data_IF_948783426941
#
_entry.id   IF_948783426941
#
_cell.length_a   1.000
_cell.length_b   1.000
_cell.length_c   1.000
_cell.angle_alpha   90.00
_cell.angle_beta   90.00
_cell.angle_gamma   90.00
#
_symmetry.space_group_name_H-M   'P 1'
#
loop_
_entity.id
_entity.type
_entity.pdbx_description
1 polymer ?
#
# COMPACT_ATOMS: atom_id res chain seq x y z
N UNK A 1 -9.55 -5.74 -4.88
CA UNK A 1 -8.62 -6.49 -3.82
C UNK A 1 -8.87 -6.18 -2.17
N UNK A 2 -9.40 -4.84 -1.99
CA UNK A 2 -9.38 -4.59 -0.59
C UNK A 2 -10.24 -6.13 0.38
N UNK A 3 -11.37 -5.92 0.00
CA UNK A 3 -12.38 -6.55 0.19
C UNK A 3 -12.63 -8.54 0.47
N UNK A 4 -11.60 -8.65 -0.84
CA UNK A 4 -11.52 -9.74 -0.80
C UNK A 4 -10.63 -10.60 -0.45
N UNK A 5 -9.00 -9.95 -1.00
CA UNK A 5 -7.98 -10.94 -0.59
C UNK A 5 -7.44 -9.72 0.73
N UNK A 6 -7.37 -8.65 0.74
CA UNK A 6 -6.92 -7.93 2.25
C UNK A 6 -7.85 -8.24 3.11
N UNK A 7 -9.29 -8.18 3.40
CA UNK A 7 -10.09 -8.31 4.83
C UNK A 7 -10.51 -9.57 4.72
N UNK A 8 -10.07 -10.36 3.97
CA UNK A 8 -10.31 -11.22 4.62
C UNK A 8 -9.21 -12.36 5.09
N UNK A 9 -7.77 -11.99 5.06
CA UNK A 9 -7.15 -12.84 6.05
C UNK A 9 -7.14 -11.95 6.95
N UNK A 10 -7.24 -10.43 7.61
CA UNK A 10 -7.66 -9.82 8.59
C UNK A 10 -8.58 -10.60 9.44
N UNK A 11 -9.55 -11.34 8.75
CA UNK A 11 -10.91 -12.42 9.26
C UNK A 11 -10.14 -13.39 10.15
N UNK A 12 -9.66 -14.31 8.96
CA UNK A 12 -9.19 -15.92 9.10
C UNK A 12 -8.62 -15.68 10.32
N UNK A 13 -7.18 -14.85 10.23
CA UNK A 13 -6.54 -15.13 11.62
C UNK A 13 -6.97 -14.35 13.22
N UNK A 14 -7.41 -13.45 13.31
CA UNK A 14 -8.49 -12.80 13.80
C UNK A 14 -7.71 -11.87 15.20
N UNK A 15 -8.12 -12.34 16.31
CA UNK A 15 -7.63 -11.42 17.56
C UNK A 15 -6.86 -10.34 17.16
N UNK A 16 -5.62 -9.66 17.26
CA UNK A 16 -4.99 -8.54 17.55
C UNK A 16 -5.37 -8.04 15.73
N UNK A 17 -4.98 -9.12 15.12
CA UNK A 17 -4.93 -9.02 13.51
C UNK A 17 -6.40 -8.57 12.87
N UNK A 18 -7.38 -8.26 13.50
CA UNK A 18 -8.42 -7.92 13.08
C UNK A 18 -9.00 -6.31 13.17
N UNK A 19 -8.32 -5.54 14.05
CA UNK A 19 -8.69 -3.87 14.31
C UNK A 19 -6.99 -3.03 13.96
N UNK A 20 -7.45 -2.20 14.40
CA UNK A 20 -6.23 -0.94 14.45
C UNK A 20 -5.00 -1.61 14.84
N UNK A 21 -5.14 -2.47 15.85
CA UNK A 21 -3.98 -3.24 16.22
C UNK A 21 -3.35 -4.14 15.47
N UNK A 22 -3.61 -4.14 14.04
CA UNK A 22 -3.27 -5.68 13.46
C UNK A 22 -1.51 -5.78 13.03
N UNK A 23 -1.00 -4.43 13.25
CA UNK A 23 0.04 -4.48 13.19
C UNK A 23 0.99 -5.09 14.55
N UNK A 24 0.34 -5.29 15.40
CA UNK A 24 0.95 -5.88 16.82
C UNK A 24 1.24 -7.80 16.53
N UNK A 25 0.11 -8.10 15.72
CA UNK A 25 0.54 -9.67 15.18
C UNK A 25 1.99 -9.92 13.86
N UNK A 26 2.78 -10.17 14.07
CA UNK A 26 3.91 -10.50 12.93
C UNK A 26 3.35 -10.89 11.60
N UNK A 27 2.77 -12.00 11.22
CA UNK A 27 1.62 -11.58 10.45
C UNK A 27 1.30 -11.17 9.09
N UNK A 28 0.92 -9.88 10.11
CA UNK A 28 0.72 -8.73 9.59
C UNK A 28 2.00 -8.44 8.11
N UNK A 29 2.96 -8.32 8.45
CA UNK A 29 3.90 -8.02 7.79
C UNK A 29 3.68 -8.96 6.72
N UNK A 30 4.05 -10.28 6.81
CA UNK A 30 4.00 -10.75 5.82
C UNK A 30 2.78 -11.02 4.74
N UNK A 31 1.85 -10.73 5.37
CA UNK A 31 0.53 -10.62 4.43
C UNK A 31 0.39 -9.37 3.68
N UNK A 32 0.75 -8.07 4.51
CA UNK A 32 0.93 -6.63 3.47
C UNK A 32 2.02 -7.03 2.22
N UNK A 33 3.51 -7.53 2.62
CA UNK A 33 4.08 -8.00 1.93
C UNK A 33 3.33 -8.89 0.46
N UNK A 34 3.18 -9.41 0.96
CA UNK A 34 2.17 -10.28 -0.11
C UNK A 34 1.32 -9.61 -0.91
N UNK A 35 0.43 -8.74 0.07
CA UNK A 35 -0.24 -7.96 -0.81
C UNK A 35 0.28 -6.34 -1.68
N UNK A 36 1.63 -5.98 -1.26
CA UNK A 36 2.83 -5.29 -2.23
C UNK A 36 2.81 -6.08 -3.39
N UNK A 37 3.52 -7.35 -3.39
CA UNK A 37 3.94 -8.60 -4.25
C UNK A 37 2.85 -8.45 -5.39
N UNK A 38 1.59 -8.43 -5.34
CA UNK A 38 0.84 -8.67 -6.04
C UNK A 38 0.28 -7.45 -6.85
N UNK A 39 0.22 -5.95 -5.86
CA UNK A 39 0.25 -5.30 -6.75
C UNK A 39 1.60 -4.57 -7.80
N UNK A 40 2.81 -4.99 -7.46
CA UNK A 40 3.80 -4.87 -8.06
C UNK A 40 3.84 -5.67 -9.10
N UNK A 41 3.54 -6.94 -8.97
CA UNK A 41 3.41 -7.70 -10.46
C UNK A 41 1.56 -7.04 -11.19
N UNK A 42 0.76 -6.49 -11.07
CA UNK A 42 -0.08 -5.71 -11.71
C UNK A 42 0.52 -4.57 -12.22
N UNK A 43 1.19 -4.05 -11.87
CA UNK A 43 2.39 -2.90 -12.24
C UNK A 43 3.28 -3.44 -13.38
N UNK A 44 3.79 -4.24 -13.05
CA UNK A 44 4.74 -4.84 -13.99
C UNK A 44 4.18 -5.74 -15.74
N UNK A 45 2.69 -6.10 -15.57
CA UNK A 45 2.07 -6.39 -16.63
C UNK A 45 1.74 -5.81 -17.32
N UNK A 46 2.30 -4.35 -17.46
CA UNK A 46 1.84 -3.03 -18.47
C UNK A 46 2.79 -1.87 -17.06
N UNK A 47 3.92 -1.96 -17.08
CA UNK A 47 4.86 -1.15 -16.64
C UNK A 47 4.52 0.53 -16.96
N UNK A 48 4.63 1.03 -18.45
CA UNK A 48 4.25 1.86 -18.76
C UNK A 48 2.93 2.94 -18.60
N UNK A 49 1.91 2.25 -18.06
CA UNK A 49 0.72 2.53 -17.99
C UNK A 49 0.12 2.56 -16.66
N UNK A 50 0.90 1.76 -16.15
CA UNK A 50 0.58 1.21 -14.73
C UNK A 50 1.26 1.65 -13.52
N UNK A 51 2.17 2.08 -14.07
CA UNK A 51 3.07 2.43 -12.85
C UNK A 51 3.17 3.44 -11.51
N UNK A 52 2.07 4.99 -12.18
CA UNK A 52 1.47 5.72 -11.76
C UNK A 52 0.35 5.95 -11.83
N UNK A 53 -0.48 4.42 -12.15
CA UNK A 53 -2.34 4.65 -12.12
C UNK A 53 -2.57 4.74 -10.47
N UNK A 54 -3.08 5.96 -10.23
CA UNK A 54 -3.48 5.97 -8.70
C UNK A 54 -4.66 6.93 -8.87
N UNK A 55 -5.85 6.53 -8.47
CA UNK A 55 -7.28 6.81 -8.36
C UNK A 55 -8.04 6.60 -7.07
N UNK A 56 -8.97 7.29 -7.11
CA UNK A 56 -9.50 7.08 -5.65
C UNK A 56 -9.58 8.62 -4.87
N UNK A 57 -10.23 8.50 -3.92
CA UNK A 57 -10.31 9.56 -2.85
C UNK A 57 -9.35 9.73 -1.73
N UNK A 58 -8.67 10.69 -1.71
CA UNK A 58 -7.27 11.13 -1.04
C UNK A 58 -7.52 10.88 0.28
N UNK A 59 -8.51 10.91 0.89
CA UNK A 59 -9.15 10.42 2.22
C UNK A 59 -10.44 9.80 2.35
N UNK A 60 -10.73 9.21 3.09
CA UNK A 60 -11.86 8.41 4.00
C UNK A 60 -13.46 9.32 3.49
N UNK A 61 -12.84 10.62 4.21
CA UNK A 61 -14.06 11.82 3.90
C UNK A 61 -14.28 12.94 3.02
N UNK A 62 -12.99 12.39 2.51
CA UNK A 62 -12.68 14.01 1.27
C UNK A 62 -13.47 13.92 -0.04
N UNK A 63 -13.68 15.39 -0.69
CA UNK A 63 -14.50 15.08 -2.04
C UNK A 63 -13.25 15.47 -2.95
N UNK A 64 -11.79 15.42 -2.17
CA UNK A 64 -10.47 15.36 -3.35
C UNK A 64 -10.21 13.79 -4.41
N UNK A 65 -10.08 14.05 -4.90
CA UNK A 65 -9.14 12.82 -6.15
C UNK A 65 -8.01 12.29 -5.33
N UNK A 66 -7.19 11.44 -5.34
CA UNK A 66 -6.16 11.05 -4.95
C UNK A 66 -4.89 11.47 -6.22
N UNK A 67 -3.66 11.65 -5.86
CA UNK A 67 -3.11 12.23 -6.69
C UNK A 67 -1.54 11.21 -6.40
N UNK A 68 -0.93 11.39 -6.94
CA UNK A 68 0.75 10.52 -6.75
C UNK A 68 2.00 11.81 -6.38
N UNK A 69 1.53 13.36 -6.26
CA UNK A 69 2.04 13.95 -5.72
C UNK A 69 1.19 14.47 -4.33
N UNK A 70 0.09 13.70 -3.95
CA UNK A 70 0.35 13.75 -2.16
C UNK A 70 1.19 13.04 -1.38
N UNK A 71 1.41 13.84 -0.29
CA UNK A 71 2.10 13.70 0.46
C UNK A 71 1.68 12.48 1.65
N UNK A 72 2.35 11.62 1.37
CA UNK A 72 2.21 9.94 1.96
C UNK A 72 2.97 10.14 3.12
N UNK A 73 2.04 10.79 4.68
CA UNK A 73 2.49 10.78 6.02
C UNK A 73 3.12 9.71 6.37
N UNK A 74 4.31 9.86 7.34
CA UNK A 74 4.73 8.59 7.95
C UNK A 74 4.43 8.67 9.25
N UNK A 75 3.98 9.61 9.78
CA UNK A 75 3.86 10.13 11.39
C UNK A 75 5.05 10.24 12.24
N UNK A 76 6.14 11.19 11.50
CA UNK A 76 7.21 11.59 12.21
C UNK A 76 8.53 9.80 12.18
N UNK A 77 8.05 8.68 11.97
CA UNK A 77 8.75 7.81 11.46
C UNK A 77 9.98 8.52 10.56
N UNK A 78 9.73 8.67 9.46
CA UNK A 78 10.74 8.65 8.51
C UNK A 78 9.74 10.34 8.09
N UNK A 79 10.50 11.17 6.81
CA UNK A 79 10.16 11.96 6.41
C UNK A 79 8.98 11.81 5.37
N UNK A 80 7.84 12.84 5.28
CA UNK A 80 7.05 12.30 4.68
C UNK A 80 7.11 12.77 3.16
N UNK A 81 6.84 11.57 1.87
CA UNK A 81 7.10 11.95 0.74
C UNK A 81 5.99 11.93 -0.41
N UNK A 82 6.20 12.36 -1.51
CA UNK A 82 4.87 12.13 -2.24
C UNK A 82 5.10 10.79 -2.52
N UNK A 83 3.40 10.62 -2.70
CA UNK A 83 3.12 9.09 -3.37
C UNK A 83 3.96 8.51 -4.56
N UNK A 84 4.26 8.72 -5.64
CA UNK A 84 5.17 9.02 -6.56
C UNK A 84 6.32 8.22 -6.59
N UNK A 85 7.11 8.81 -5.03
CA UNK A 85 7.94 7.82 -4.34
C UNK A 85 8.16 6.30 -3.65
N UNK A 86 7.09 6.48 -3.86
CA UNK A 86 6.83 5.08 -3.26
C UNK A 86 5.93 3.62 -4.34
N UNK A 87 5.56 4.48 -5.47
CA UNK A 87 5.02 4.42 -6.34
C UNK A 87 5.96 3.02 -7.43
N UNK A 88 7.33 2.72 -7.31
CA UNK A 88 8.14 2.03 -7.80
C UNK A 88 9.44 1.57 -7.27
N UNK A 89 9.32 -0.02 -6.87
CA UNK A 89 9.83 -0.57 -6.15
C UNK A 89 11.58 -0.27 -6.38
N UNK A 90 12.11 0.29 -7.31
CA UNK A 90 13.05 -0.18 -7.92
C UNK A 90 13.80 0.95 -8.85
N UNK A 91 13.51 2.58 -7.66
CA UNK A 91 13.93 3.93 -8.27
C UNK A 91 14.72 3.78 -7.12
N UNK A 92 15.03 5.31 -6.84
CA UNK A 92 16.03 5.81 -6.11
C UNK A 92 15.69 5.98 -4.69
N UNK A 93 14.23 5.66 -4.03
CA UNK A 93 13.54 5.89 -2.60
C UNK A 93 13.32 4.68 -1.96
N UNK A 94 13.04 3.82 -2.92
CA UNK A 94 13.08 2.35 -2.82
C UNK A 94 14.04 1.27 -3.57
N UNK A 95 14.25 0.13 -3.20
CA UNK A 95 15.27 -0.79 -3.70
C UNK A 95 15.21 -2.33 -3.71
N UNK A 96 14.16 -2.35 -3.84
CA UNK A 96 13.71 -4.31 -3.86
C UNK A 96 13.16 -4.48 -5.16
N UNK A 97 12.38 -5.56 -5.12
CA UNK A 97 12.13 -6.59 -6.24
C UNK A 97 11.76 -7.70 -5.48
N UNK A 98 10.53 -8.18 -5.67
CA UNK A 98 9.28 -9.18 -5.49
C UNK A 98 10.35 -11.09 -6.56
#
# INVERSE_FOLDING_TARGET
MENRLHNRIHRAVSGDFLAFAAGNDPVFYLHHAQIDHLWWRWQEEAKRTRLYQYEGKHLRNSTGNASVTDLLRFGGFIEDVPVSHVMDTENKFLCYRY
#
